data_IF_785354818358
#
_entry.id   IF_785354818358
#
_cell.length_a   1.000
_cell.length_b   1.000
_cell.length_c   1.000
_cell.angle_alpha   90.00
_cell.angle_beta   90.00
_cell.angle_gamma   90.00
#
_symmetry.space_group_name_H-M   'P 1'
#
loop_
_entity.id
_entity.type
_entity.pdbx_description
1 polymer ?
#
# COMPACT_ATOMS: atom_id res chain seq x y z
N UNK A 1 -13.63 -6.07 13.74
CA UNK A 1 -14.45 -7.07 14.62
C UNK A 1 -14.87 -8.44 13.92
N UNK A 2 -16.16 -7.71 13.64
CA UNK A 2 -16.93 -8.93 13.02
C UNK A 2 -16.19 -9.93 11.73
N UNK A 3 -15.43 -9.59 10.99
CA UNK A 3 -14.83 -10.35 10.22
C UNK A 3 -13.99 -11.37 11.00
N UNK A 4 -13.40 -11.21 11.90
CA UNK A 4 -12.16 -12.15 12.65
C UNK A 4 -13.08 -12.94 13.01
N UNK A 5 -14.44 -12.57 13.83
CA UNK A 5 -15.47 -13.48 14.44
C UNK A 5 -16.00 -14.32 13.57
N UNK A 6 -16.68 -14.25 12.76
CA UNK A 6 -16.54 -15.12 11.42
C UNK A 6 -15.64 -16.07 11.03
N UNK A 7 -14.42 -16.14 10.73
CA UNK A 7 -13.38 -16.99 10.79
C UNK A 7 -13.35 -17.67 12.01
N UNK A 8 -13.25 -16.70 13.14
CA UNK A 8 -13.44 -18.17 14.13
C UNK A 8 -14.82 -19.02 14.23
N UNK A 9 -15.56 -18.66 13.99
CA UNK A 9 -16.81 -19.51 13.88
C UNK A 9 -16.58 -20.31 12.66
N UNK A 10 -16.71 -19.97 11.55
CA UNK A 10 -15.64 -21.07 10.16
C UNK A 10 -14.64 -22.20 10.98
N UNK A 11 -13.82 -21.75 11.58
CA UNK A 11 -12.72 -22.77 12.25
C UNK A 11 -13.55 -23.52 12.98
N UNK A 12 -14.10 -23.36 13.83
CA UNK A 12 -14.56 -23.91 15.00
C UNK A 12 -15.83 -24.98 14.48
N UNK A 13 -16.60 -24.35 13.65
CA UNK A 13 -17.24 -25.44 12.62
C UNK A 13 -16.74 -26.82 11.76
N UNK A 14 -15.64 -26.62 10.85
CA UNK A 14 -14.89 -26.84 10.90
C UNK A 14 -13.83 -28.08 11.46
N UNK A 15 -13.83 -28.10 12.48
CA UNK A 15 -13.12 -29.14 13.96
C UNK A 15 -14.35 -29.29 14.32
N UNK A 16 -15.65 -28.76 14.54
CA UNK A 16 -16.46 -29.68 14.81
C UNK A 16 -17.20 -31.01 13.72
N UNK A 17 -16.85 -30.42 12.37
CA UNK A 17 -17.32 -31.68 11.39
C UNK A 17 -16.44 -32.59 11.00
N UNK A 18 -15.15 -32.48 12.14
CA UNK A 18 -13.87 -33.36 12.11
C UNK A 18 -12.90 -33.56 10.72
N UNK A 19 -13.06 -32.11 10.45
CA UNK A 19 -11.66 -31.64 9.85
C UNK A 19 -10.48 -31.24 10.19
N UNK A 20 -9.44 -32.24 10.41
CA UNK A 20 -8.24 -31.90 10.85
C UNK A 20 -7.21 -31.00 10.42
N UNK A 21 -6.75 -30.45 12.17
CA UNK A 21 -6.41 -28.92 12.00
C UNK A 21 -5.04 -28.23 11.67
N UNK A 22 -4.60 -29.75 10.60
CA UNK A 22 -3.48 -29.25 9.76
C UNK A 22 -3.87 -28.69 8.69
N UNK A 23 -4.95 -28.75 8.48
CA UNK A 23 -5.77 -28.44 6.89
C UNK A 23 -6.00 -26.67 7.23
N UNK A 24 -6.97 -26.35 8.14
CA UNK A 24 -6.89 -25.06 8.70
C UNK A 24 -5.90 -24.24 8.81
N UNK A 25 -4.73 -25.07 9.20
CA UNK A 25 -3.36 -23.77 9.14
C UNK A 25 -2.93 -23.91 7.80
N UNK A 26 -3.24 -24.63 7.21
CA UNK A 26 -2.31 -25.04 5.31
C UNK A 26 -3.54 -23.94 4.58
N UNK A 27 -5.18 -23.91 4.99
CA UNK A 27 -5.77 -22.64 4.45
C UNK A 27 -5.29 -21.71 4.84
N UNK A 28 -5.31 -21.33 6.11
CA UNK A 28 -4.96 -19.96 6.60
C UNK A 28 -3.35 -19.43 5.95
N UNK A 29 -2.82 -20.31 5.75
CA UNK A 29 -0.96 -20.07 5.27
C UNK A 29 -1.33 -20.03 3.89
N UNK A 30 -2.05 -20.54 3.23
CA UNK A 30 -2.51 -20.47 2.17
C UNK A 30 -2.85 -19.00 1.46
N UNK A 31 -3.85 -18.79 2.40
CA UNK A 31 -4.63 -17.38 1.96
C UNK A 31 -3.64 -16.25 2.55
N UNK A 32 -2.65 -16.22 3.59
CA UNK A 32 -1.59 -15.00 4.00
C UNK A 32 -0.78 -15.22 2.86
N UNK A 33 -0.35 -16.03 2.27
CA UNK A 33 0.37 -15.98 0.46
C UNK A 33 -0.29 -15.53 -0.54
N UNK A 34 -1.61 -15.60 -0.29
CA UNK A 34 -2.63 -14.57 -1.48
C UNK A 34 -2.20 -13.75 -1.00
N UNK A 35 -3.10 -13.14 -0.18
CA UNK A 35 -2.66 -11.66 0.01
C UNK A 35 -1.63 -10.99 -0.13
N UNK A 36 -0.26 -11.59 0.87
CA UNK A 36 1.01 -11.03 0.23
C UNK A 36 1.04 -11.03 -1.01
N UNK A 37 1.11 -11.70 -1.87
CA UNK A 37 1.23 -12.31 -3.25
C UNK A 37 0.83 -10.73 -3.96
N UNK A 38 -0.67 -10.86 -3.69
CA UNK A 38 -1.62 -9.72 -4.31
C UNK A 38 -0.71 -7.96 -4.17
N UNK A 39 -0.53 -7.87 -2.56
CA UNK A 39 0.07 -6.55 -1.77
C UNK A 39 1.27 -6.54 -2.68
N UNK A 40 2.35 -7.54 -2.75
CA UNK A 40 3.30 -7.46 -3.56
C UNK A 40 3.26 -6.96 -5.36
N UNK A 41 2.35 -7.30 -5.92
CA UNK A 41 2.15 -7.26 -7.49
C UNK A 41 1.50 -5.52 -7.50
N UNK A 42 0.89 -5.18 -6.42
CA UNK A 42 0.39 -3.85 -6.26
C UNK A 42 1.56 -3.09 -5.88
N UNK A 43 2.09 -3.19 -4.83
CA UNK A 43 3.54 -2.49 -4.93
C UNK A 43 4.39 -2.46 -6.37
N UNK A 44 4.47 -3.07 -6.51
CA UNK A 44 5.58 -3.59 -7.98
C UNK A 44 4.83 -2.41 -8.83
N UNK A 45 3.44 -2.76 -9.66
CA UNK A 45 2.88 -2.04 -10.30
C UNK A 45 2.88 -0.33 -10.14
N UNK A 46 2.41 0.12 -8.74
CA UNK A 46 3.10 1.62 -8.30
C UNK A 46 4.40 1.56 -8.36
N UNK A 47 5.54 0.94 -8.10
CA UNK A 47 6.86 1.50 -8.07
C UNK A 47 7.18 1.54 -9.56
N UNK A 48 6.67 0.66 -10.51
CA UNK A 48 6.82 0.98 -11.89
C UNK A 48 6.34 2.33 -12.28
N UNK A 49 4.70 2.53 -12.00
CA UNK A 49 4.37 3.62 -12.63
C UNK A 49 5.37 5.12 -11.83
N UNK A 50 5.54 4.59 -10.56
CA UNK A 50 6.88 5.90 -10.24
C UNK A 50 7.87 5.96 -10.82
N UNK A 51 8.46 4.75 -11.40
CA UNK A 51 9.67 5.51 -12.26
C UNK A 51 9.33 5.96 -13.57
N UNK A 52 8.28 6.11 -14.33
CA UNK A 52 7.55 6.79 -15.21
C UNK A 52 7.18 8.30 -15.04
N UNK A 53 7.10 8.57 -13.54
CA UNK A 53 6.74 9.59 -13.43
C UNK A 53 7.65 10.87 -13.43
N UNK A 54 7.02 12.23 -13.85
CA UNK A 54 7.88 13.28 -14.13
C UNK A 54 7.43 14.03 -13.12
N UNK A 55 9.33 14.39 -12.46
CA UNK A 55 9.58 15.25 -11.28
C UNK A 55 9.08 16.71 -11.69
N UNK A 56 8.11 16.94 -10.59
CA UNK A 56 7.49 18.63 -10.92
C UNK A 56 7.77 19.15 -9.29
N UNK A 57 7.72 20.63 -9.26
CA UNK A 57 7.42 21.47 -8.76
C UNK A 57 6.31 21.79 -8.07
N UNK A 58 5.63 21.42 -6.69
CA UNK A 58 4.58 21.31 -6.23
C UNK A 58 4.10 21.94 -4.96
N UNK A 59 3.11 22.55 -4.70
CA UNK A 59 2.48 23.45 -3.27
C UNK A 59 1.51 22.38 -2.50
N UNK A 60 1.72 21.77 -1.74
CA UNK A 60 0.63 21.14 -0.84
C UNK A 60 -0.59 22.34 -0.79
N UNK A 61 -1.58 21.57 -0.96
CA UNK A 61 -3.46 22.57 -0.95
C UNK A 61 -4.06 21.95 0.25
N UNK A 62 -4.33 20.96 0.18
CA UNK A 62 -5.63 20.38 0.89
C UNK A 62 -5.32 18.74 1.31
N UNK A 63 -5.86 18.39 2.67
CA UNK A 63 -6.19 17.61 2.69
C UNK A 63 -7.96 16.93 2.41
N UNK A 64 -8.00 16.15 1.57
CA UNK A 64 -9.45 15.90 1.26
C UNK A 64 -9.61 14.70 0.79
N UNK A 65 -10.60 14.06 0.54
CA UNK A 65 -11.08 12.59 0.47
C UNK A 65 -10.52 12.40 -0.98
N UNK A 66 -10.25 11.09 -1.21
CA UNK A 66 -9.54 10.90 -2.88
C UNK A 66 -11.05 10.12 -3.41
N UNK A 67 -10.74 10.70 -4.89
CA UNK A 67 -11.91 10.32 -5.98
C UNK A 67 -12.11 9.13 -6.04
N UNK A 68 -10.98 8.37 -5.66
CA UNK A 68 -11.36 6.67 -6.08
C UNK A 68 -11.48 5.54 -4.62
N UNK A 69 -11.45 6.45 -3.64
CA UNK A 69 -11.70 5.89 -2.22
C UNK A 69 -12.36 6.58 -1.05
N UNK A 70 -12.77 5.93 -0.14
CA UNK A 70 -13.19 7.26 0.88
C UNK A 70 -12.06 7.43 2.24
N UNK A 71 -10.59 7.50 1.53
CA UNK A 71 -9.34 7.61 2.54
C UNK A 71 -9.35 8.76 1.99
N UNK A 72 -9.00 9.89 2.47
CA UNK A 72 -7.90 11.17 3.02
C UNK A 72 -6.56 10.82 2.26
N UNK A 73 -6.72 11.69 1.31
CA UNK A 73 -5.13 12.12 0.67
C UNK A 73 -4.68 13.70 0.57
N UNK A 74 -3.91 14.01 0.32
CA UNK A 74 -3.20 15.08 0.70
C UNK A 74 -3.06 15.26 -1.21
N UNK A 75 -3.24 16.91 -1.32
CA UNK A 75 -3.86 17.54 -2.85
C UNK A 75 -2.23 18.52 -2.71
N UNK A 76 -1.93 18.28 -4.17
CA UNK A 76 -1.26 19.17 -4.63
C UNK A 76 -1.07 19.66 -5.82
N UNK A 77 -1.09 21.09 -6.12
CA UNK A 77 -1.09 22.36 -7.00
C UNK A 77 -0.31 22.25 -7.09
N UNK A 78 0.22 21.87 -8.39
CA UNK A 78 0.98 21.69 -9.84
C UNK A 78 0.57 23.16 -10.81
N UNK A 79 1.55 24.45 -10.97
CA UNK A 79 0.91 25.16 -11.83
C UNK A 79 -0.59 25.32 -11.52
N UNK A 80 -1.61 25.68 -12.55
CA UNK A 80 -3.14 25.57 -11.86
C UNK A 80 -4.10 24.57 -12.04
N UNK A 81 -3.71 23.27 -11.47
CA UNK A 81 -4.29 22.41 -11.13
C UNK A 81 -3.69 21.41 -10.06
N UNK A 82 -5.54 20.89 -9.42
CA UNK A 82 -4.74 20.30 -7.87
C UNK A 82 -4.82 18.34 -8.14
N UNK A 83 -3.66 18.13 -8.04
CA UNK A 83 -3.77 16.64 -7.56
C UNK A 83 -3.78 15.60 -6.43
N UNK A 84 -4.57 14.67 -6.62
CA UNK A 84 -4.46 14.01 -5.28
C UNK A 84 -3.52 12.99 -5.11
N UNK A 85 -2.52 12.96 -3.97
CA UNK A 85 -1.68 11.86 -3.63
C UNK A 85 -2.22 10.68 -4.48
N UNK A 86 -1.08 9.64 -4.43
CA UNK A 86 -1.86 8.29 -4.89
C UNK A 86 -1.54 7.35 -3.63
N UNK A 87 -1.53 7.96 -2.22
CA UNK A 87 -1.26 6.61 -1.09
C UNK A 87 -2.50 7.70 0.14
N UNK A 88 -2.79 7.58 0.73
CA UNK A 88 -3.55 8.17 1.73
C UNK A 88 -2.93 8.98 2.62
N UNK A 89 -3.53 9.62 3.07
CA UNK A 89 -2.61 11.07 4.08
C UNK A 89 -2.15 10.04 5.72
N UNK A 90 -0.96 10.16 5.72
CA UNK A 90 -0.03 10.34 6.82
C UNK A 90 -0.82 10.67 8.25
N UNK A 91 -1.74 10.41 9.05
CA UNK A 91 -1.79 10.50 10.59
C UNK A 91 -0.56 11.50 11.24
N UNK A 92 0.48 10.67 11.17
CA UNK A 92 1.75 11.07 11.82
C UNK A 92 2.52 12.17 11.11
N UNK A 93 3.12 13.08 12.00
CA UNK A 93 4.15 14.49 11.41
C UNK A 93 3.03 15.13 10.29
N UNK A 94 2.28 15.30 10.12
CA UNK A 94 1.20 15.77 9.45
C UNK A 94 1.41 17.23 9.36
N UNK A 95 2.08 17.92 10.34
CA UNK A 95 3.14 19.61 10.02
C UNK A 95 4.18 19.71 9.33
N UNK A 96 4.43 17.90 9.35
CA UNK A 96 6.16 18.53 8.61
C UNK A 96 6.11 17.86 7.55
N UNK A 97 5.10 17.14 6.98
CA UNK A 97 5.16 16.57 5.66
C UNK A 97 4.08 17.26 4.54
N UNK A 98 3.17 17.94 5.12
CA UNK A 98 2.34 18.89 4.46
C UNK A 98 2.32 20.18 4.64
N UNK A 99 3.00 20.97 3.99
CA UNK A 99 3.40 22.18 4.63
C UNK A 99 2.76 23.24 3.34
N UNK A 100 1.80 24.49 3.44
CA UNK A 100 1.38 25.42 2.23
C UNK A 100 2.68 26.07 2.03
N UNK A 101 3.35 27.07 2.73
CA UNK A 101 4.91 27.65 3.18
C UNK A 101 5.79 27.48 2.03
N UNK A 102 6.28 26.12 1.64
CA UNK A 102 7.31 25.74 0.93
C UNK A 102 6.53 24.82 -0.38
N UNK A 103 7.34 24.86 -1.63
CA UNK A 103 7.23 24.14 -2.67
C UNK A 103 7.88 22.62 -2.11
N UNK A 104 7.44 21.65 -2.68
CA UNK A 104 7.92 20.35 -2.64
C UNK A 104 7.97 20.05 -3.97
N UNK A 105 8.70 18.55 -4.10
CA UNK A 105 8.94 17.48 -5.50
C UNK A 105 8.19 17.00 -5.04
N UNK A 106 7.21 16.67 -6.31
CA UNK A 106 6.45 15.76 -6.35
C UNK A 106 6.73 14.82 -7.73
N UNK A 107 6.57 13.48 -8.01
CA UNK A 107 5.82 13.06 -9.40
C UNK A 107 4.89 12.84 -9.55
N UNK A 108 4.08 13.51 -10.80
CA UNK A 108 3.54 13.12 -11.59
C UNK A 108 3.41 12.46 -12.44
N UNK A 109 2.13 11.82 -11.86
CA UNK A 109 1.99 10.17 -13.13
C UNK A 109 1.60 10.78 -14.84
N UNK A 110 2.36 9.70 -15.56
CA UNK A 110 2.43 9.90 -17.27
C UNK A 110 0.57 10.39 -17.64
N UNK A 111 -0.50 10.00 -16.79
CA UNK A 111 -1.60 9.86 -17.06
C UNK A 111 -2.04 10.82 -16.40
N UNK A 112 -1.40 11.80 -15.85
CA UNK A 112 -2.05 13.10 -15.05
C UNK A 112 -3.18 12.67 -13.89
N UNK A 113 -3.22 11.92 -13.46
CA UNK A 113 -4.39 11.37 -12.44
C UNK A 113 -3.74 11.46 -11.11
N UNK A 114 -3.08 11.52 -10.82
CA UNK A 114 -2.44 11.33 -9.20
C UNK A 114 -0.98 11.61 -9.32
N UNK A 115 -0.21 12.34 -7.63
CA UNK A 115 1.45 12.70 -7.45
C UNK A 115 1.67 11.67 -6.96
N UNK A 116 3.38 11.24 -6.55
CA UNK A 116 3.79 10.59 -5.32
C UNK A 116 4.75 11.28 -5.37
N UNK A 117 4.50 12.18 -3.79
CA UNK A 117 5.10 12.69 -2.92
C UNK A 117 6.28 12.10 -2.08
N UNK A 118 7.07 12.82 -1.31
CA UNK A 118 8.38 11.96 -0.90
C UNK A 118 8.50 10.90 -0.29
N UNK A 119 7.23 10.98 0.22
CA UNK A 119 6.71 10.04 1.45
C UNK A 119 6.47 8.70 0.35
N UNK A 120 5.37 8.94 -0.40
CA UNK A 120 4.83 7.77 -1.50
C UNK A 120 5.86 6.99 -1.76
N UNK A 121 7.09 8.12 -2.28
CA UNK A 121 8.21 7.40 -2.82
C UNK A 121 8.91 6.41 -2.44
N UNK A 122 8.95 6.92 -0.93
CA UNK A 122 10.26 6.15 0.21
C UNK A 122 9.18 5.09 0.48
N UNK A 123 7.78 4.71 0.58
CA UNK A 123 6.41 3.84 0.98
C UNK A 123 7.10 2.37 -0.14
N UNK A 124 7.21 3.33 -1.36
CA UNK A 124 7.28 2.38 -2.35
C UNK A 124 8.50 2.01 -2.64
N UNK A 125 9.41 2.59 -2.30
CA UNK A 125 10.71 1.89 -2.74
C UNK A 125 11.25 1.08 -1.72
N UNK A 126 11.19 1.11 -0.80
CA UNK A 126 11.50 0.14 0.81
C UNK A 126 10.40 -0.63 0.84
N UNK A 127 8.80 -0.71 1.00
CA UNK A 127 7.95 -1.51 0.84
C UNK A 127 8.20 -2.32 0.03
N UNK A 128 9.18 -2.20 -1.76
CA UNK A 128 8.91 -3.33 -2.41
C UNK A 128 10.70 -4.19 -2.51
N UNK A 129 11.36 -3.33 -1.62
CA UNK A 129 12.77 -4.12 -1.76
C UNK A 129 12.65 -5.20 -0.46
N UNK A 130 11.77 -4.41 0.87
CA UNK A 130 11.52 -5.58 2.00
C UNK A 130 10.99 -6.77 1.47
N UNK A 131 9.63 -6.24 0.44
CA UNK A 131 8.76 -7.08 0.14
C UNK A 131 9.52 -8.44 -0.70
N UNK A 132 10.18 -8.06 -1.81
CA UNK A 132 11.28 -9.02 -2.20
C UNK A 132 12.47 -9.98 -1.34
N UNK A 133 12.79 -9.02 -0.16
CA UNK A 133 13.62 -9.47 0.42
C UNK A 133 12.94 -10.93 1.39
N UNK A 134 11.74 -10.37 1.31
CA UNK A 134 11.15 -11.35 2.53
C UNK A 134 10.35 -12.57 1.67
N UNK A 135 10.35 -12.33 0.58
CA UNK A 135 9.86 -13.52 -0.46
C UNK A 135 11.28 -14.86 -0.40
N UNK A 136 12.34 -13.66 -1.23
CA UNK A 136 13.42 -14.37 -1.49
C UNK A 136 13.86 -15.49 -0.17
N UNK A 137 13.97 -14.86 1.39
CA UNK A 137 13.94 -15.25 2.80
C UNK A 137 12.95 -16.54 2.69
N UNK A 138 11.61 -16.27 2.42
CA UNK A 138 10.63 -17.74 2.27
C UNK A 138 11.11 -18.48 1.32
N UNK A 139 11.38 -18.61 0.37
CA UNK A 139 11.82 -19.41 -0.72
C UNK A 139 13.58 -20.24 -0.34
N UNK A 140 14.24 -19.43 0.43
CA UNK A 140 15.74 -20.16 0.69
C UNK A 140 15.11 -21.13 2.08
N UNK A 141 14.17 -20.54 3.01
CA UNK A 141 13.74 -21.40 4.03
C UNK A 141 13.66 -22.71 3.63
N UNK A 142 12.05 -22.75 2.62
CA UNK A 142 11.27 -23.66 2.25
C UNK A 142 11.95 -24.60 1.53
N UNK A 143 13.31 -24.37 0.83
CA UNK A 143 14.37 -25.07 0.26
C UNK A 143 15.28 -26.01 0.88
N UNK A 144 15.39 -25.37 2.17
CA UNK A 144 16.16 -25.98 3.07
C UNK A 144 15.95 -26.87 4.41
N UNK A 145 14.61 -27.05 4.39
CA UNK A 145 13.22 -28.15 4.87
C UNK A 145 13.32 -29.11 3.97
#
# INVERSE_FOLDING_TARGET
>A
MEFILVLAIIAVLCLVIGVKPIYLLAAAAALLGLIYTISLLLLMFFFVRMLFAKKHKAVFSRIDKSPRSNFKVAYYKIDDAEYPNVFPEEGFMQNRLYRSDKSCTVFLSRNKKFVFDKFSCATCTIGFILGIATALAAVLIITRI
#
